data_IF_933491991697
#
_entry.id   IF_933491991697
#
_cell.length_a   1.000
_cell.length_b   1.000
_cell.length_c   1.000
_cell.angle_alpha   90.00
_cell.angle_beta   90.00
_cell.angle_gamma   90.00
#
_symmetry.space_group_name_H-M   'P 1'
#
loop_
_entity.id
_entity.type
_entity.pdbx_description
1 polymer ?
#
# COMPACT_ATOMS: atom_id res chain seq x y z
N UNK A 1 29.57 -3.80 -8.76
CA UNK A 1 29.48 -2.59 -8.10
C UNK A 1 28.43 -3.20 -7.18
N UNK A 2 28.89 -3.40 -5.81
CA UNK A 2 27.29 -3.05 -4.75
C UNK A 2 27.07 -1.84 -4.97
N UNK A 3 25.69 -1.08 -4.55
CA UNK A 3 24.77 -0.06 -5.34
C UNK A 3 25.88 0.37 -3.34
N UNK A 4 25.36 1.21 -2.89
CA UNK A 4 25.55 2.03 -1.73
C UNK A 4 24.60 2.51 -1.24
N UNK A 5 24.05 1.71 -0.23
CA UNK A 5 22.75 1.11 0.42
C UNK A 5 22.49 3.28 0.59
N UNK A 6 23.11 4.05 0.74
CA UNK A 6 22.44 5.42 0.32
C UNK A 6 21.77 5.77 -1.04
N UNK A 7 22.36 5.33 -1.89
CA UNK A 7 21.41 5.73 -2.95
C UNK A 7 20.55 4.43 -3.44
N UNK A 8 20.21 3.55 -2.95
CA UNK A 8 19.13 2.84 -2.96
C UNK A 8 18.19 3.71 -2.42
N UNK A 9 18.21 4.13 -0.77
CA UNK A 9 17.52 4.76 -0.25
C UNK A 9 17.07 5.84 -0.45
N UNK A 10 17.85 6.63 -1.75
CA UNK A 10 17.51 7.81 -2.33
C UNK A 10 16.58 7.85 -3.25
N UNK A 11 16.69 6.58 -4.23
CA UNK A 11 15.81 5.90 -5.14
C UNK A 11 14.65 5.60 -4.68
N UNK A 12 14.45 5.10 -3.33
CA UNK A 12 13.53 4.78 -3.08
C UNK A 12 12.36 5.74 -2.31
N UNK A 13 13.11 6.62 -1.76
CA UNK A 13 11.97 8.03 -1.69
C UNK A 13 12.00 8.98 -2.41
N UNK A 14 12.42 9.29 -3.44
CA UNK A 14 12.01 9.63 -4.67
C UNK A 14 10.47 8.92 -5.66
N UNK A 15 10.82 7.95 -5.20
CA UNK A 15 9.68 6.66 -5.55
C UNK A 15 8.51 6.16 -5.22
N UNK A 16 8.25 6.66 -4.03
CA UNK A 16 7.50 6.18 -2.46
C UNK A 16 6.59 7.55 -2.27
N UNK A 17 6.93 8.87 -2.55
CA UNK A 17 6.31 10.01 -2.34
C UNK A 17 4.47 9.71 -2.02
N UNK A 18 4.31 9.22 -3.58
CA UNK A 18 2.91 8.90 -3.91
C UNK A 18 2.15 8.01 -2.61
N UNK A 19 2.72 7.71 -1.72
CA UNK A 19 2.40 6.15 -1.41
C UNK A 19 1.61 6.95 -0.15
N UNK A 20 2.26 8.19 0.36
CA UNK A 20 1.41 8.33 1.96
C UNK A 20 -0.02 9.62 1.31
N UNK A 21 0.18 10.37 0.20
CA UNK A 21 -1.25 10.36 0.06
C UNK A 21 -2.10 9.88 -0.30
N UNK A 22 -1.63 8.88 -0.82
CA UNK A 22 -2.64 8.14 -1.64
C UNK A 22 -3.64 7.27 -0.06
N UNK A 23 -2.52 7.29 0.26
CA UNK A 23 -2.99 5.84 1.86
C UNK A 23 -4.03 7.61 2.24
N UNK A 24 -3.69 8.62 2.79
CA UNK A 24 -4.74 9.77 3.13
C UNK A 24 -5.80 9.56 2.97
N UNK A 25 -5.72 9.78 1.32
CA UNK A 25 -7.33 9.60 0.79
C UNK A 25 -7.92 8.19 1.18
N UNK A 26 -7.63 7.49 0.80
CA UNK A 26 -8.06 6.09 1.06
C UNK A 26 -8.69 5.64 2.50
N UNK A 27 -7.87 6.24 3.38
CA UNK A 27 -8.85 6.39 4.66
C UNK A 27 -9.76 7.30 5.69
N UNK A 28 -9.96 7.76 4.65
CA UNK A 28 -11.34 8.83 4.38
C UNK A 28 -12.82 7.98 3.97
N UNK A 29 -12.27 6.99 3.27
CA UNK A 29 -13.49 6.15 2.91
C UNK A 29 -13.91 4.92 3.96
N UNK A 30 -12.16 4.39 3.97
CA UNK A 30 -12.14 3.16 4.83
C UNK A 30 -11.72 3.20 6.16
N UNK A 31 -12.71 3.04 6.87
CA UNK A 31 -12.69 3.80 8.42
C UNK A 31 -12.22 1.93 9.21
N UNK A 32 -10.78 2.23 10.21
CA UNK A 32 -10.96 0.80 10.88
C UNK A 32 -9.64 -0.69 10.05
N UNK A 33 -9.89 -0.11 8.27
CA UNK A 33 -8.98 -1.11 7.84
C UNK A 33 -7.76 -0.78 6.75
N UNK A 34 -7.26 0.04 8.01
CA UNK A 34 -5.60 -0.16 7.41
C UNK A 34 -4.53 -0.71 6.82
N UNK A 35 -4.88 -2.22 7.86
CA UNK A 35 -3.64 -3.52 7.01
C UNK A 35 -4.26 -3.83 5.66
N UNK A 36 -5.90 -3.87 5.42
CA UNK A 36 -6.18 -4.32 4.16
C UNK A 36 -6.08 -3.11 3.15
N UNK A 37 -5.67 -2.03 3.29
CA UNK A 37 -5.21 -0.73 2.19
C UNK A 37 -4.37 -1.11 2.23
N UNK A 38 -3.47 -1.43 3.15
CA UNK A 38 -2.04 -1.76 2.79
C UNK A 38 -1.58 -2.79 2.01
N UNK A 39 -2.03 -3.91 2.02
CA UNK A 39 -2.02 -5.04 1.12
C UNK A 39 -2.84 -4.93 -0.05
N UNK A 40 -3.72 -3.68 -0.52
CA UNK A 40 -4.59 -3.71 -1.39
C UNK A 40 -3.02 -3.16 -2.38
N UNK A 41 -2.70 -1.90 -1.89
CA UNK A 41 -1.69 -1.03 -2.66
C UNK A 41 -0.42 -1.72 -2.92
N UNK A 42 -0.16 -3.18 -1.98
CA UNK A 42 1.30 -4.02 -2.27
C UNK A 42 0.50 -5.20 -3.73
N UNK A 43 -0.62 -5.31 -3.56
CA UNK A 43 -0.94 -5.84 -4.27
C UNK A 43 -0.90 -5.30 -6.18
N UNK A 44 -1.43 -4.66 -6.00
CA UNK A 44 -1.33 -3.47 -7.10
C UNK A 44 -0.13 -2.90 -7.65
N UNK A 45 1.39 -2.31 -6.71
CA UNK A 45 2.57 -2.18 -7.30
C UNK A 45 3.09 -3.61 -7.39
N UNK A 46 2.92 -4.90 -6.91
CA UNK A 46 3.49 -6.28 -7.33
C UNK A 46 3.12 -6.72 -8.62
N UNK A 47 2.13 -6.24 -9.10
CA UNK A 47 0.95 -6.99 -9.44
C UNK A 47 0.44 -8.37 -9.62
N UNK A 48 0.31 -8.85 -7.86
CA UNK A 48 0.16 -9.91 -7.44
C UNK A 48 -1.02 -9.71 -6.97
N UNK A 49 -1.90 -11.01 -6.97
CA UNK A 49 -3.03 -11.24 -6.55
C UNK A 49 -3.67 -11.55 -5.32
N UNK A 50 -4.96 -10.57 -5.05
CA UNK A 50 -5.10 -10.71 -2.78
C UNK A 50 -6.32 -11.42 -2.88
N UNK A 51 -6.85 -12.41 -2.27
CA UNK A 51 -8.13 -12.78 -2.12
C UNK A 51 -8.39 -12.04 -0.83
N UNK A 52 -9.88 -11.46 -1.26
CA UNK A 52 -10.42 -10.72 -0.09
C UNK A 52 -11.40 -11.45 1.02
N UNK A 53 -11.32 -12.55 1.85
CA UNK A 53 -12.27 -13.48 2.55
C UNK A 53 -12.72 -12.36 3.42
N UNK A 54 -13.79 -12.75 4.23
CA UNK A 54 -14.48 -12.10 5.43
C UNK A 54 -15.62 -12.52 5.43
N UNK A 55 -16.29 -11.78 7.23
CA UNK A 55 -17.57 -12.44 7.63
C UNK A 55 -18.44 -11.18 7.04
N UNK A 56 -20.02 -11.37 6.68
CA UNK A 56 -20.64 -10.49 6.08
C UNK A 56 -20.36 -8.84 7.04
N UNK A 57 -20.57 -7.84 6.78
CA UNK A 57 -20.98 -6.53 7.30
C UNK A 57 -19.49 -6.29 7.64
N UNK A 58 -18.09 -6.52 7.32
CA UNK A 58 -17.16 -5.62 7.59
C UNK A 58 -16.74 -4.78 6.49
N UNK A 59 -17.67 -4.06 5.82
CA UNK A 59 -17.12 -2.77 4.50
C UNK A 59 -16.40 -3.68 3.82
N UNK A 60 -17.35 -4.52 3.20
CA UNK A 60 -16.44 -5.17 1.70
C UNK A 60 -17.24 -4.99 0.38
N UNK A 61 -18.17 -3.74 0.51
CA UNK A 61 -18.62 -2.96 -0.48
C UNK A 61 -18.83 -1.38 -0.22
#
# INVERSE_FOLDING_TARGET
>A
MPQNIDEITERINQSSGFIPPLLQELEQVMVGQKYLTERLILGLLTGEHILLEGVPGLAKT
#
